data_IF_113301624707
#
_entry.id   IF_113301624707
#
_cell.length_a   1.000
_cell.length_b   1.000
_cell.length_c   1.000
_cell.angle_alpha   90.00
_cell.angle_beta   90.00
_cell.angle_gamma   90.00
#
_symmetry.space_group_name_H-M   'P 1'
#
loop_
_entity.id
_entity.type
_entity.pdbx_description
1 polymer ?
#
# COMPACT_ATOMS: atom_id res chain seq x y z
N UNK A 1 -23.72 -2.13 -21.62
CA UNK A 1 -22.62 -1.97 -21.23
C UNK A 1 -22.12 -3.37 -19.97
N UNK A 2 -20.57 -3.63 -20.34
CA UNK A 2 -20.52 -4.85 -19.57
C UNK A 2 -19.80 -4.14 -18.62
N UNK A 3 -20.64 -5.09 -17.58
CA UNK A 3 -20.27 -4.75 -16.09
C UNK A 3 -18.85 -4.34 -15.55
N UNK A 4 -17.98 -3.83 -15.88
CA UNK A 4 -16.41 -4.26 -15.66
C UNK A 4 -15.94 -4.83 -14.17
N UNK A 5 -17.01 -4.81 -13.17
CA UNK A 5 -16.69 -5.21 -11.83
C UNK A 5 -17.18 -6.77 -11.94
N UNK A 6 -18.19 -6.93 -12.51
CA UNK A 6 -18.37 -8.88 -12.85
C UNK A 6 -17.58 -9.13 -13.96
N UNK A 7 -17.05 -8.52 -14.99
CA UNK A 7 -15.78 -8.88 -15.87
C UNK A 7 -14.52 -9.27 -14.56
N UNK A 8 -13.69 -8.29 -13.93
CA UNK A 8 -12.89 -8.52 -12.75
C UNK A 8 -12.75 -9.86 -12.42
N UNK A 9 -14.00 -10.35 -11.83
CA UNK A 9 -14.94 -11.51 -10.98
C UNK A 9 -14.68 -12.25 -11.43
N UNK A 10 -14.96 -12.65 -12.97
CA UNK A 10 -14.97 -13.64 -13.82
C UNK A 10 -13.75 -14.19 -14.05
N UNK A 11 -12.88 -12.90 -14.37
CA UNK A 11 -11.18 -13.52 -14.59
C UNK A 11 -10.47 -13.31 -13.35
N UNK A 12 -10.95 -13.33 -12.09
CA UNK A 12 -9.97 -13.77 -11.05
C UNK A 12 -10.54 -14.97 -10.99
N UNK A 13 -11.69 -15.55 -11.07
CA UNK A 13 -12.30 -17.46 -11.20
C UNK A 13 -11.36 -17.39 -12.01
N UNK A 14 -11.62 -17.55 -13.28
CA UNK A 14 -11.07 -18.48 -14.45
C UNK A 14 -9.81 -18.46 -14.23
N UNK A 15 -8.85 -17.52 -13.67
CA UNK A 15 -7.59 -17.05 -13.86
C UNK A 15 -7.12 -16.79 -12.16
N UNK A 16 -7.09 -17.70 -11.12
CA UNK A 16 -6.96 -17.86 -9.66
C UNK A 16 -5.37 -17.46 -10.03
N UNK A 17 -4.26 -17.25 -10.77
CA UNK A 17 -3.12 -16.50 -10.51
C UNK A 17 -3.53 -14.43 -11.06
N UNK A 18 -4.53 -14.31 -11.17
CA UNK A 18 -4.92 -13.32 -11.49
C UNK A 18 -4.94 -12.44 -10.40
N UNK A 19 -5.58 -13.31 -9.20
CA UNK A 19 -6.02 -12.83 -8.04
C UNK A 19 -4.70 -12.51 -7.69
N UNK A 20 -4.90 -11.25 -6.89
CA UNK A 20 -3.82 -10.20 -6.56
C UNK A 20 -3.22 -11.37 -5.40
N UNK A 21 -2.25 -12.18 -5.21
CA UNK A 21 -1.26 -12.77 -3.81
C UNK A 21 -1.26 -11.62 -2.88
N UNK A 22 -1.99 -11.84 -1.73
CA UNK A 22 -1.98 -11.29 -0.84
C UNK A 22 -0.82 -9.88 -0.64
N UNK A 23 0.13 -10.50 -1.14
CA UNK A 23 1.03 -9.45 -1.35
C UNK A 23 0.82 -8.32 -2.29
N UNK A 24 -0.36 -7.55 -2.33
CA UNK A 24 0.06 -6.64 -3.72
C UNK A 24 1.52 -4.79 -3.60
N UNK A 25 1.85 -5.18 -3.65
CA UNK A 25 2.47 -3.48 -3.66
C UNK A 25 1.77 -2.68 -2.69
N UNK A 26 0.88 -2.54 -3.15
CA UNK A 26 0.12 -1.57 -2.48
C UNK A 26 -0.23 -1.99 -1.10
N UNK A 27 -0.30 -2.87 -0.12
CA UNK A 27 -0.47 -3.79 0.66
C UNK A 27 1.10 -3.69 1.15
N UNK A 28 1.92 -3.61 0.91
CA UNK A 28 3.01 -3.27 0.80
C UNK A 28 3.46 -2.35 1.37
N UNK A 29 3.15 -0.99 0.31
CA UNK A 29 3.57 0.67 0.46
C UNK A 29 2.57 1.20 1.78
N UNK A 30 1.41 1.10 1.80
CA UNK A 30 0.26 0.85 2.96
C UNK A 30 0.81 0.64 4.17
N UNK A 31 1.64 -0.59 4.64
CA UNK A 31 2.01 -1.37 6.14
C UNK A 31 3.16 -0.33 6.25
N UNK A 32 4.14 -0.17 5.35
CA UNK A 32 5.28 0.47 5.55
C UNK A 32 5.22 1.85 6.02
N UNK A 33 4.28 3.05 5.37
CA UNK A 33 3.56 4.22 5.01
C UNK A 33 3.37 4.54 6.77
N UNK A 34 2.33 3.45 7.50
CA UNK A 34 1.51 3.09 8.93
C UNK A 34 2.62 3.06 9.56
N UNK A 35 3.78 2.49 9.52
CA UNK A 35 4.86 1.82 10.63
C UNK A 35 5.71 3.10 10.33
N UNK A 36 6.28 3.50 9.14
CA UNK A 36 6.81 5.30 9.40
C UNK A 36 6.42 5.89 10.47
N UNK A 37 5.11 6.77 10.11
CA UNK A 37 4.26 7.52 10.11
C UNK A 37 4.05 7.33 11.76
N UNK A 38 3.58 6.14 12.75
CA UNK A 38 3.36 5.81 14.13
C UNK A 38 5.01 5.94 14.59
N UNK A 39 6.17 5.65 14.04
CA UNK A 39 7.35 5.67 14.59
C UNK A 39 7.56 7.26 14.50
N UNK A 40 7.40 8.08 13.72
CA UNK A 40 7.54 9.32 13.66
C UNK A 40 6.40 10.13 14.18
N UNK A 41 5.24 9.46 15.46
CA UNK A 41 4.74 10.17 15.98
C UNK A 41 3.66 11.14 15.27
N UNK A 42 2.88 10.81 14.25
CA UNK A 42 2.44 11.79 13.13
C UNK A 42 1.14 11.34 13.34
N UNK A 43 -0.04 12.05 12.80
CA UNK A 43 -1.40 11.78 12.76
C UNK A 43 -1.79 11.25 11.39
N UNK A 44 -2.28 10.64 10.86
CA UNK A 44 -3.17 10.79 9.60
C UNK A 44 -2.97 12.60 8.57
N UNK A 45 -3.94 13.51 9.54
CA UNK A 45 -3.87 14.76 9.38
C UNK A 45 -3.00 15.82 8.73
N UNK A 46 -1.64 14.84 9.91
CA UNK A 46 -0.57 15.86 9.95
C UNK A 46 0.43 15.60 8.99
N UNK A 47 0.58 13.97 8.35
CA UNK A 47 1.04 13.56 7.06
C UNK A 47 0.58 14.03 6.05
N UNK A 48 -0.87 13.78 6.11
CA UNK A 48 -1.91 14.59 4.96
C UNK A 48 -1.11 16.16 4.51
N UNK A 49 -1.40 17.08 5.61
CA UNK A 49 -1.03 18.32 5.11
C UNK A 49 0.67 18.61 5.00
N UNK A 50 1.55 17.85 4.96
CA UNK A 50 3.12 17.26 5.30
C UNK A 50 3.01 17.14 3.49
N UNK A 51 3.03 16.18 3.22
CA UNK A 51 2.84 15.36 1.82
C UNK A 51 1.76 16.43 0.56
N UNK A 52 1.19 17.41 1.04
CA UNK A 52 0.65 18.09 0.29
C UNK A 52 -0.91 17.22 -0.59
N UNK A 53 -1.50 16.39 0.18
CA UNK A 53 -2.56 15.31 -0.34
C UNK A 53 -3.35 15.56 1.00
N UNK A 54 -4.46 14.79 0.83
CA UNK A 54 -5.86 14.92 1.20
C UNK A 54 -5.82 14.23 2.35
N UNK A 55 -6.50 14.01 3.31
CA UNK A 55 -6.34 12.68 4.42
C UNK A 55 -6.91 11.58 4.00
N UNK A 56 -8.52 11.56 3.31
CA UNK A 56 -8.79 10.33 2.71
C UNK A 56 -7.58 9.58 1.66
N UNK A 57 -6.51 10.36 1.38
CA UNK A 57 -5.39 9.34 0.49
C UNK A 57 -4.70 8.59 1.41
N UNK A 58 -4.28 9.24 2.30
CA UNK A 58 -3.74 8.51 3.95
C UNK A 58 -4.02 7.41 3.79
N UNK A 59 -5.70 7.39 4.31
CA UNK A 59 -6.43 6.25 5.18
C UNK A 59 -6.51 5.19 3.78
N UNK A 60 -6.61 5.99 2.66
CA UNK A 60 -6.64 4.40 1.64
C UNK A 60 -5.33 4.06 1.24
N UNK A 61 -4.20 4.70 1.50
CA UNK A 61 -2.61 4.41 1.37
C UNK A 61 -2.49 3.37 2.49
N UNK A 62 -3.03 3.69 3.71
CA UNK A 62 -2.71 2.42 4.71
C UNK A 62 -3.38 1.56 4.84
N UNK A 63 -4.69 1.57 4.36
CA UNK A 63 -5.64 0.63 4.02
C UNK A 63 -5.05 -0.70 3.17
N UNK A 64 -4.17 -0.05 2.09
CA UNK A 64 -3.38 -1.12 0.48
C UNK A 64 -4.30 -0.65 -0.34
N UNK A 65 -5.22 0.12 -0.43
CA UNK A 65 -6.35 0.45 -1.79
C UNK A 65 -5.84 0.68 -2.87
N UNK A 66 -5.57 -0.18 -3.53
CA UNK A 66 -5.59 -0.09 -4.91
C UNK A 66 -5.85 1.54 -5.79
N UNK A 67 -5.49 1.65 -6.71
CA UNK A 67 -5.32 2.70 -7.71
C UNK A 67 -5.39 3.92 -6.91
N UNK A 68 -4.13 3.93 -6.34
CA UNK A 68 -3.57 5.37 -5.65
C UNK A 68 -1.72 5.45 -6.60
N UNK A 69 -1.52 6.55 -7.43
CA UNK A 69 -1.26 6.87 -8.39
C UNK A 69 0.88 6.66 -7.84
N UNK A 70 1.44 6.54 -8.01
CA UNK A 70 2.96 6.37 -8.04
C UNK A 70 3.53 7.80 -7.51
N UNK A 71 3.07 8.81 -8.14
CA UNK A 71 3.16 10.41 -7.57
C UNK A 71 2.77 10.85 -6.35
N UNK A 72 1.46 10.01 -5.92
CA UNK A 72 1.07 10.34 -4.60
C UNK A 72 1.80 9.43 -3.51
N UNK A 73 2.40 8.57 -4.14
CA UNK A 73 3.43 7.26 -3.00
C UNK A 73 4.54 8.48 -3.04
N UNK A 74 5.72 9.13 -3.76
CA UNK A 74 6.28 9.86 -4.14
C UNK A 74 6.12 11.07 -3.21
N UNK A 75 5.12 11.67 -2.93
CA UNK A 75 5.07 12.89 -1.62
C UNK A 75 5.13 12.26 -0.46
N UNK A 76 4.18 11.33 -0.02
CA UNK A 76 4.27 10.53 0.89
C UNK A 76 5.50 10.25 1.43
N UNK A 77 6.56 9.29 0.68
CA UNK A 77 7.63 8.86 0.77
C UNK A 77 8.26 9.88 1.31
N UNK A 78 9.16 11.20 0.58
CA UNK A 78 9.31 12.04 0.42
C UNK A 78 9.23 12.47 2.09
N UNK A 79 8.20 12.49 2.74
CA UNK A 79 7.98 13.46 3.82
C UNK A 79 8.40 12.37 5.01
N UNK A 80 7.93 10.84 4.96
CA UNK A 80 8.52 10.04 5.38
C UNK A 80 10.06 9.60 5.47
N UNK A 81 11.01 10.12 4.58
CA UNK A 81 12.05 9.97 4.48
C UNK A 81 12.29 8.11 3.74
N UNK A 82 11.19 7.65 3.51
CA UNK A 82 11.15 6.24 2.49
C UNK A 82 11.90 6.05 1.34
N UNK A 83 12.98 5.64 1.29
CA UNK A 83 13.70 5.11 -0.23
C UNK A 83 13.20 3.40 -0.58
N UNK A 84 13.74 3.07 -1.62
CA UNK A 84 13.74 1.82 -2.14
C UNK A 84 14.29 0.57 -1.48
N UNK A 85 15.23 1.06 -0.42
CA UNK A 85 16.04 0.07 0.38
C UNK A 85 15.29 -0.24 1.44
N UNK A 86 14.54 0.92 1.72
CA UNK A 86 13.08 0.90 2.98
C UNK A 86 11.73 -0.17 2.66
N UNK A 87 11.62 -0.30 1.49
CA UNK A 87 10.36 -0.70 0.69
C UNK A 87 10.81 -2.30 0.66
N UNK A 88 12.39 -2.61 -0.02
CA UNK A 88 12.90 -3.87 -0.29
C UNK A 88 12.93 -4.49 1.15
N UNK A 89 13.40 -4.18 1.73
CA UNK A 89 13.24 -4.41 3.71
C UNK A 89 12.37 -4.71 4.15
N UNK A 90 11.28 -4.07 4.02
CA UNK A 90 10.25 -4.52 4.66
C UNK A 90 9.45 -5.62 3.49
N UNK A 91 8.97 -5.76 2.79
CA UNK A 91 8.55 -6.67 2.22
C UNK A 91 9.62 -8.15 2.45
N UNK A 92 10.91 -8.41 2.13
CA UNK A 92 11.22 -9.42 2.84
C UNK A 92 11.18 -9.77 4.08
N UNK A 93 10.80 -8.74 5.30
CA UNK A 93 10.42 -9.06 6.33
C UNK A 93 8.94 -9.58 6.20
N UNK A 94 8.12 -9.04 5.78
CA UNK A 94 6.73 -9.60 5.70
C UNK A 94 6.46 -11.29 4.90
N UNK A 95 7.72 -11.06 4.37
CA UNK A 95 7.30 -12.77 3.33
C UNK A 95 8.12 -13.71 4.64
N UNK A 96 9.54 -13.13 5.39
CA UNK A 96 10.13 -14.15 6.41
C UNK A 96 9.04 -14.50 7.47
N UNK A 97 8.14 -13.65 7.97
CA UNK A 97 6.98 -13.58 8.94
C UNK A 97 6.06 -14.52 8.19
N UNK A 98 5.59 -14.44 7.16
CA UNK A 98 4.61 -15.61 6.35
C UNK A 98 5.23 -17.10 6.74
N UNK A 99 6.32 -17.13 5.99
CA UNK A 99 6.52 -18.68 6.16
C UNK A 99 7.12 -19.39 7.61
N UNK A 100 7.74 -18.30 8.57
CA UNK A 100 7.94 -18.77 10.26
C UNK A 100 6.03 -19.15 10.96
N UNK A 101 5.19 -18.81 10.05
CA UNK A 101 3.78 -18.79 10.84
C UNK A 101 2.96 -19.86 10.29
N UNK A 102 3.82 -21.33 9.34
CA UNK A 102 3.26 -22.22 8.73
C UNK A 102 3.67 -23.49 10.06
#
# INVERSE_FOLDING_TARGET
>A
MTDVFKLKQNLEEKYPSLKPSGNSMALVFGKLVFAKRIRENLSQVELAKRAGVGVKTIYRIEGGNDGITTKIYDKVFLVLGINFEDVAQFEDTQKKDELLNI
#
